data_IF_392779829835
#
_entry.id   IF_392779829835
#
_cell.length_a   1.000
_cell.length_b   1.000
_cell.length_c   1.000
_cell.angle_alpha   90.00
_cell.angle_beta   90.00
_cell.angle_gamma   90.00
#
_symmetry.space_group_name_H-M   'P 1'
#
loop_
_entity.id
_entity.type
_entity.pdbx_description
1 polymer ?
#
# COMPACT_ATOMS: atom_id res chain seq x y z
N UNK A 1 26.90 -9.33 -15.31
CA UNK A 1 27.28 -10.19 -15.06
C UNK A 1 25.66 -11.12 -16.14
N UNK A 2 24.76 -10.63 -15.23
CA UNK A 2 23.45 -11.46 -15.76
C UNK A 2 23.38 -11.11 -17.03
N UNK A 3 23.47 -10.09 -17.84
CA UNK A 3 23.90 -9.92 -19.73
C UNK A 3 24.34 -10.90 -20.19
N UNK A 4 25.88 -10.62 -19.64
CA UNK A 4 26.43 -12.13 -19.92
C UNK A 4 26.76 -13.29 -19.89
N UNK A 5 25.61 -13.76 -18.91
CA UNK A 5 25.49 -15.31 -18.84
C UNK A 5 24.66 -15.37 -19.40
N UNK A 6 23.67 -15.10 -19.78
CA UNK A 6 22.12 -14.68 -21.08
C UNK A 6 22.79 -14.46 -22.14
N UNK A 7 23.81 -13.97 -22.42
CA UNK A 7 24.72 -13.81 -23.97
C UNK A 7 25.63 -14.92 -24.28
N UNK A 8 25.91 -16.40 -23.39
CA UNK A 8 26.88 -17.30 -23.30
C UNK A 8 25.38 -18.08 -23.53
N UNK A 9 24.55 -18.12 -23.13
CA UNK A 9 23.22 -18.63 -23.56
C UNK A 9 23.06 -18.90 -24.78
N UNK A 10 22.69 -18.04 -25.47
CA UNK A 10 22.15 -17.70 -26.55
C UNK A 10 23.08 -18.47 -27.64
N UNK A 11 24.33 -17.96 -27.45
CA UNK A 11 25.83 -18.00 -28.46
C UNK A 11 25.81 -19.93 -28.03
N UNK A 12 25.49 -20.51 -27.63
CA UNK A 12 25.53 -21.78 -27.61
C UNK A 12 24.13 -22.11 -28.31
N UNK A 13 23.22 -21.48 -28.25
CA UNK A 13 21.83 -22.22 -28.82
C UNK A 13 22.28 -22.32 -30.58
N UNK A 14 23.09 -20.81 -30.95
CA UNK A 14 23.68 -20.20 -32.21
C UNK A 14 24.57 -21.12 -32.61
N UNK A 15 25.05 -21.15 -31.95
CA UNK A 15 26.66 -22.40 -32.27
C UNK A 15 26.38 -23.96 -32.61
N UNK A 16 25.17 -23.90 -31.85
CA UNK A 16 24.32 -25.85 -31.74
C UNK A 16 23.34 -26.12 -33.26
N UNK A 17 23.47 -24.45 -33.59
CA UNK A 17 22.08 -24.62 -34.72
C UNK A 17 20.64 -25.28 -34.43
N UNK A 18 20.25 -24.74 -33.00
CA UNK A 18 18.84 -25.07 -32.43
C UNK A 18 18.02 -23.69 -32.25
N UNK A 19 18.28 -22.57 -33.15
CA UNK A 19 17.11 -21.46 -32.95
C UNK A 19 16.37 -21.48 -33.23
N UNK A 20 16.21 -22.76 -34.23
CA UNK A 20 14.76 -22.55 -35.02
C UNK A 20 14.22 -23.40 -34.21
N UNK A 21 14.83 -24.10 -33.54
CA UNK A 21 13.75 -25.38 -32.89
C UNK A 21 13.64 -24.88 -31.29
N UNK A 22 14.14 -23.85 -31.02
CA UNK A 22 14.37 -23.37 -29.40
C UNK A 22 13.06 -21.78 -29.05
N UNK A 23 12.32 -21.64 -28.45
CA UNK A 23 11.83 -20.55 -28.09
C UNK A 23 12.21 -20.15 -26.66
N UNK A 24 12.83 -18.81 -26.62
CA UNK A 24 13.48 -18.01 -25.52
C UNK A 24 12.68 -17.37 -25.36
N UNK A 25 12.39 -17.07 -23.82
CA UNK A 25 11.52 -16.46 -23.27
C UNK A 25 12.16 -15.72 -22.30
N UNK A 26 12.71 -14.50 -22.21
CA UNK A 26 12.79 -13.49 -21.02
C UNK A 26 12.49 -12.74 -20.39
N UNK A 27 12.20 -13.19 -19.28
CA UNK A 27 10.98 -11.73 -18.07
C UNK A 27 11.55 -11.88 -16.79
N UNK A 28 11.09 -11.31 -16.03
CA UNK A 28 11.07 -11.12 -14.47
C UNK A 28 9.59 -12.05 -13.61
N UNK A 29 10.09 -12.17 -12.19
CA UNK A 29 9.04 -12.71 -11.87
C UNK A 29 8.41 -11.57 -11.26
N UNK A 30 8.72 -10.05 -10.86
CA UNK A 30 8.40 -8.99 -10.05
C UNK A 30 9.56 -7.75 -10.34
N UNK A 31 8.83 -6.47 -9.89
CA UNK A 31 10.07 -5.54 -10.07
C UNK A 31 10.83 -5.23 -9.11
N UNK A 32 11.61 -4.49 -9.02
CA UNK A 32 12.68 -4.34 -8.26
C UNK A 32 12.56 -4.28 -6.74
N UNK A 33 13.44 -5.04 -6.03
CA UNK A 33 12.94 -4.85 -4.26
C UNK A 33 13.07 -3.32 -3.76
N UNK A 34 12.20 -2.95 -2.90
CA UNK A 34 12.32 -1.51 -2.14
C UNK A 34 12.90 -1.92 -0.76
N UNK A 35 13.72 -3.01 -0.42
CA UNK A 35 14.78 -3.31 0.82
C UNK A 35 14.72 -2.39 2.10
N UNK A 36 13.84 -2.56 3.12
CA UNK A 36 14.53 -1.58 4.29
C UNK A 36 16.02 -1.17 4.37
N UNK A 37 16.75 -0.67 4.71
CA UNK A 37 18.01 0.10 5.13
C UNK A 37 18.15 -0.78 5.92
N UNK A 38 17.11 -1.31 6.80
CA UNK A 38 17.64 -2.37 8.05
C UNK A 38 18.32 -3.64 7.74
N UNK A 39 18.28 -4.23 6.06
CA UNK A 39 19.19 -5.54 5.92
C UNK A 39 20.52 -5.45 5.38
N UNK A 40 21.03 -4.04 5.71
CA UNK A 40 22.15 -3.65 4.93
C UNK A 40 22.37 -4.67 3.52
N UNK A 41 21.39 -4.70 2.69
CA UNK A 41 21.52 -5.24 1.26
C UNK A 41 21.84 -4.05 0.07
N UNK A 42 22.67 -2.72 0.89
CA UNK A 42 22.70 -1.93 -0.16
C UNK A 42 21.85 -0.97 -0.23
N UNK A 43 21.60 -0.03 -1.12
CA UNK A 43 20.42 0.89 -2.11
C UNK A 43 19.28 -0.03 -2.92
N UNK A 44 18.58 0.06 -3.12
CA UNK A 44 17.66 -0.86 -3.88
C UNK A 44 18.14 -0.75 -5.33
N UNK A 45 18.40 -1.73 -5.56
CA UNK A 45 19.11 -2.13 -6.92
C UNK A 45 17.70 -2.21 -8.06
N UNK A 46 17.93 -1.04 -9.65
CA UNK A 46 16.99 -1.08 -10.48
C UNK A 46 15.84 -0.20 -10.14
N UNK A 47 15.20 0.00 -10.95
CA UNK A 47 14.28 1.02 -11.79
C UNK A 47 13.30 0.60 -12.17
N UNK A 48 12.38 1.47 -11.81
CA UNK A 48 10.72 1.17 -12.38
C UNK A 48 10.37 1.44 -13.75
N UNK A 49 11.47 2.85 -14.15
CA UNK A 49 10.85 3.54 -15.55
C UNK A 49 9.96 4.74 -14.36
N UNK A 50 8.99 5.17 -15.73
CA UNK A 50 7.77 5.83 -14.94
C UNK A 50 6.82 4.89 -14.34
N UNK A 51 6.69 4.13 -14.05
CA UNK A 51 5.95 2.85 -13.34
C UNK A 51 6.04 3.16 -11.73
N UNK A 52 4.51 2.99 -11.17
CA UNK A 52 4.30 3.49 -9.77
C UNK A 52 4.54 2.05 -9.21
N UNK A 53 5.17 1.86 -7.94
CA UNK A 53 5.08 0.72 -7.09
C UNK A 53 6.46 0.13 -7.73
N UNK A 54 6.50 -1.47 -6.36
CA UNK A 54 7.92 -2.01 -6.64
C UNK A 54 7.47 -3.34 -6.14
N UNK A 55 8.43 -4.44 -5.99
CA UNK A 55 8.18 -5.59 -5.72
C UNK A 55 6.94 -5.27 -3.75
N UNK A 56 6.65 -6.21 -4.39
CA UNK A 56 5.49 -6.17 -3.28
C UNK A 56 4.04 -5.34 -3.50
N UNK A 57 3.89 -5.03 -4.16
CA UNK A 57 2.89 -3.70 -5.15
C UNK A 57 1.95 -4.54 -6.33
N UNK A 58 0.63 -4.06 -6.34
CA UNK A 58 0.15 -4.34 -7.12
C UNK A 58 0.29 -3.60 -8.21
N UNK A 59 0.88 -2.37 -8.32
CA UNK A 59 0.94 -1.39 -8.94
C UNK A 59 1.97 -1.96 -10.08
N UNK A 60 1.60 -0.60 -11.41
CA UNK A 60 2.40 -1.52 -12.55
C UNK A 60 3.71 -1.87 -12.30
N UNK A 61 4.54 -0.82 -11.35
CA UNK A 61 6.27 -1.04 -11.51
C UNK A 61 6.35 -2.42 -10.39
N UNK A 62 5.35 -3.03 -9.74
CA UNK A 62 5.95 -4.04 -9.18
C UNK A 62 5.40 -5.54 -9.78
N UNK A 63 4.26 -4.91 -10.62
CA UNK A 63 3.67 -6.31 -11.59
C UNK A 63 4.20 -6.21 -13.41
N UNK A 64 4.75 -5.15 -13.85
CA UNK A 64 4.57 -5.24 -15.12
C UNK A 64 6.78 -5.05 -15.82
N UNK A 65 6.45 -6.32 -16.14
CA UNK A 65 8.16 -6.65 -16.55
C UNK A 65 8.27 -6.85 -17.75
N UNK A 66 9.38 -6.44 -17.96
CA UNK A 66 10.09 -6.95 -19.56
C UNK A 66 9.92 -8.47 -19.64
N UNK A 67 9.71 -8.35 -20.87
CA UNK A 67 9.51 -9.69 -21.59
C UNK A 67 9.57 -9.22 -23.18
N UNK A 68 10.73 -10.60 -23.38
CA UNK A 68 11.15 -11.01 -24.21
C UNK A 68 11.24 -12.10 -25.10
N UNK A 69 10.55 -12.14 -26.56
CA UNK A 69 10.75 -13.66 -26.99
C UNK A 69 11.57 -13.88 -27.77
N UNK A 70 12.32 -14.81 -28.50
CA UNK A 70 12.80 -15.16 -29.74
C UNK A 70 12.81 -16.67 -29.88
N UNK A 71 12.51 -16.58 -31.36
CA UNK A 71 12.61 -17.86 -32.15
C UNK A 71 12.87 -17.70 -33.36
N UNK A 72 13.89 -17.99 -33.51
CA UNK A 72 14.42 -17.93 -35.29
C UNK A 72 13.96 -17.77 -36.07
N UNK A 73 13.52 -17.30 -37.23
CA UNK A 73 12.61 -17.66 -38.07
C UNK A 73 10.97 -17.85 -37.95
N UNK A 74 10.78 -17.99 -36.73
CA UNK A 74 9.42 -18.48 -36.93
C UNK A 74 8.54 -16.91 -36.18
N UNK A 75 9.91 -15.95 -34.69
CA UNK A 75 9.08 -14.93 -34.20
C UNK A 75 10.18 -13.53 -34.93
N UNK A 76 9.30 -12.55 -35.62
CA UNK A 76 9.99 -11.56 -36.72
C UNK A 76 10.54 -10.68 -35.52
N UNK A 77 11.83 -10.56 -35.74
CA UNK A 77 12.91 -9.67 -35.19
C UNK A 77 12.45 -8.56 -34.87
N UNK A 78 12.60 -7.49 -33.95
CA UNK A 78 12.85 -6.06 -34.12
C UNK A 78 11.32 -5.53 -33.92
N UNK A 79 10.77 -6.71 -33.13
CA UNK A 79 9.07 -5.72 -33.11
C UNK A 79 9.01 -5.36 -31.31
N UNK A 80 8.33 -4.39 -31.55
CA UNK A 80 8.10 -3.82 -30.12
C UNK A 80 6.00 -4.02 -30.19
N UNK A 81 5.62 -4.36 -29.41
CA UNK A 81 4.16 -4.52 -29.03
C UNK A 81 3.83 -3.52 -27.89
N UNK A 82 3.35 -2.48 -27.81
CA UNK A 82 3.16 -1.73 -26.42
C UNK A 82 1.73 -1.50 -26.24
N UNK A 83 1.29 -2.05 -27.07
CA UNK A 83 -0.55 -2.29 -26.83
C UNK A 83 -0.82 -3.93 -26.29
N UNK A 84 -0.17 -4.84 -26.72
CA UNK A 84 -0.76 -5.82 -26.34
C UNK A 84 -0.53 -6.50 -24.52
N UNK A 85 -1.73 -7.48 -24.18
CA UNK A 85 -1.48 -7.60 -22.63
C UNK A 85 -1.32 -8.92 -22.72
N UNK A 86 0.06 -9.46 -22.34
CA UNK A 86 0.34 -10.56 -22.05
C UNK A 86 0.56 -10.91 -20.41
N UNK A 87 -0.25 -11.62 -19.65
CA UNK A 87 0.46 -12.11 -18.28
C UNK A 87 1.16 -13.33 -18.12
N UNK A 88 1.71 -14.25 -17.16
CA UNK A 88 2.59 -15.18 -16.75
C UNK A 88 1.28 -16.23 -16.81
N UNK A 89 0.35 -16.24 -16.39
CA UNK A 89 -0.73 -17.16 -16.60
C UNK A 89 -1.47 -17.57 -18.11
N UNK A 90 -0.56 -16.89 -19.06
CA UNK A 90 -0.62 -17.11 -20.68
C UNK A 90 0.18 -17.38 -21.22
N UNK A 91 1.70 -17.77 -20.85
CA UNK A 91 2.48 -18.41 -20.87
C UNK A 91 2.53 -20.01 -21.25
N UNK A 92 1.49 -20.93 -20.18
CA UNK A 92 1.20 -22.22 -20.16
C UNK A 92 0.59 -22.72 -21.50
N UNK A 93 -0.71 -22.06 -22.11
CA UNK A 93 -1.20 -22.46 -23.16
C UNK A 93 -0.51 -21.74 -24.35
N UNK A 94 -0.30 -20.80 -24.44
CA UNK A 94 0.72 -20.18 -25.34
C UNK A 94 1.85 -21.15 -25.35
N UNK A 95 2.57 -21.81 -24.67
CA UNK A 95 4.17 -22.88 -25.06
C UNK A 95 3.39 -24.12 -25.31
N UNK A 96 2.25 -24.59 -24.65
CA UNK A 96 1.55 -25.76 -25.27
C UNK A 96 0.55 -25.63 -26.70
N UNK A 97 0.28 -24.69 -26.89
CA UNK A 97 0.22 -24.47 -28.53
C UNK A 97 1.41 -24.46 -29.54
N UNK A 98 2.70 -23.89 -29.43
CA UNK A 98 3.82 -24.24 -29.95
C UNK A 98 4.24 -25.68 -30.04
N UNK A 99 4.51 -25.88 -28.81
CA UNK A 99 4.73 -27.65 -28.70
C UNK A 99 3.93 -28.69 -29.29
N UNK A 100 2.46 -28.02 -30.08
CA UNK A 100 1.76 -29.08 -30.87
C UNK A 100 1.15 -30.13 -29.80
N UNK A 101 0.87 -29.54 -28.56
CA UNK A 101 0.57 -30.22 -26.86
C UNK A 101 -0.93 -29.73 -26.73
N UNK A 102 -2.17 -30.39 -26.13
CA UNK A 102 -3.53 -30.34 -25.91
C UNK A 102 -3.09 -29.11 -24.88
N UNK A 103 -3.95 -28.18 -24.84
CA UNK A 103 -4.09 -27.48 -23.67
C UNK A 103 -5.16 -28.28 -22.58
N UNK A 104 -5.09 -27.95 -21.52
CA UNK A 104 -5.81 -28.43 -20.31
C UNK A 104 -6.70 -27.80 -20.29
N UNK A 105 -7.80 -27.87 -19.99
CA UNK A 105 -9.65 -27.51 -20.14
C UNK A 105 -9.31 -26.81 -18.69
N UNK A 106 -10.14 -25.17 -18.35
CA UNK A 106 -10.12 -24.68 -17.14
C UNK A 106 -8.76 -23.76 -16.85
N UNK A 107 -7.88 -23.41 -17.59
CA UNK A 107 -6.85 -22.50 -17.59
C UNK A 107 -7.62 -21.37 -17.55
N UNK A 108 -6.81 -20.38 -17.06
CA UNK A 108 -6.98 -18.64 -16.92
C UNK A 108 -6.82 -18.11 -17.77
N UNK A 109 -5.41 -18.51 -18.30
CA UNK A 109 -4.19 -17.76 -18.74
C UNK A 109 -5.22 -18.31 -20.45
N UNK A 110 -4.74 -16.91 -21.57
CA UNK A 110 -4.95 -17.18 -23.03
C UNK A 110 -3.76 -17.22 -23.65
N UNK A 111 -4.29 -18.52 -24.77
CA UNK A 111 -3.24 -18.38 -25.99
C UNK A 111 -2.75 -16.92 -26.58
N UNK A 112 -1.41 -16.69 -26.26
CA UNK A 112 -1.28 -15.72 -26.68
C UNK A 112 -0.22 -15.65 -28.02
N UNK A 113 -0.03 -16.88 -28.75
CA UNK A 113 0.76 -17.00 -29.52
C UNK A 113 1.03 -15.96 -30.91
N UNK A 114 -0.32 -15.46 -31.29
CA UNK A 114 -0.57 -14.42 -32.25
C UNK A 114 0.15 -13.15 -31.80
N UNK A 115 0.13 -12.76 -30.22
CA UNK A 115 0.80 -11.46 -29.92
C UNK A 115 2.54 -11.85 -30.02
N UNK A 116 2.97 -12.92 -29.78
CA UNK A 116 4.20 -13.48 -29.69
C UNK A 116 5.17 -13.40 -31.05
N UNK A 117 3.91 -14.10 -32.24
CA UNK A 117 4.18 -14.20 -33.47
C UNK A 117 4.09 -12.32 -33.89
N UNK A 118 4.09 -11.64 -33.45
CA UNK A 118 3.91 -9.75 -34.20
C UNK A 118 2.73 -9.18 -34.52
N UNK A 119 1.82 -10.45 -34.18
CA UNK A 119 0.48 -9.87 -34.43
C UNK A 119 -0.52 -8.96 -33.04
N UNK A 120 -0.45 -8.02 -32.95
CA UNK A 120 -0.92 -7.20 -31.70
C UNK A 120 -2.44 -7.32 -31.97
N UNK A 121 -2.67 -7.93 -30.56
CA UNK A 121 -4.72 -8.07 -30.17
C UNK A 121 -4.72 -7.77 -28.45
N UNK A 122 -6.00 -7.15 -29.11
CA UNK A 122 -6.85 -6.88 -27.27
C UNK A 122 -6.64 -8.36 -26.54
N UNK A 123 -6.76 -8.19 -25.33
CA UNK A 123 -7.01 -9.42 -24.47
C UNK A 123 -8.78 -9.41 -24.53
N UNK A 124 -9.35 -10.83 -24.33
CA UNK A 124 -10.61 -10.79 -24.55
C UNK A 124 -11.05 -11.14 -23.33
N UNK A 125 -10.03 -11.51 -21.99
CA UNK A 125 -10.51 -11.80 -20.75
C UNK A 125 -9.41 -10.63 -19.85
N UNK A 126 -10.01 -9.84 -18.53
CA UNK A 126 -9.44 -9.16 -18.21
C UNK A 126 -8.22 -10.30 -16.70
N UNK A 127 -7.54 -9.67 -16.68
CA UNK A 127 -6.50 -10.53 -15.70
C UNK A 127 -6.53 -9.65 -14.32
N UNK A 128 -6.21 -10.85 -13.18
CA UNK A 128 -6.52 -10.69 -11.62
C UNK A 128 -5.26 -10.41 -10.86
N UNK A 129 -5.21 -10.02 -10.26
CA UNK A 129 -3.89 -9.89 -9.17
C UNK A 129 -5.06 -10.44 -7.65
N UNK A 130 -4.07 -10.79 -6.76
CA UNK A 130 -3.89 -10.54 -5.28
C UNK A 130 -2.61 -10.72 -4.78
N UNK A 131 -2.23 -9.96 -3.96
CA UNK A 131 -1.38 -10.04 -2.89
C UNK A 131 -1.10 -9.27 -1.42
N UNK A 132 -0.90 -10.17 -1.09
CA UNK A 132 -1.24 -9.63 0.94
C UNK A 132 -1.95 -10.63 1.13
N UNK A 133 -1.48 -11.36 2.23
CA UNK A 133 -2.58 -11.89 2.94
C UNK A 133 -2.20 -11.34 4.41
N UNK A 134 -3.90 -10.96 5.30
CA UNK A 134 -4.02 -10.44 6.77
C UNK A 134 -2.42 -10.66 7.84
N UNK A 135 -1.97 -11.82 7.03
CA UNK A 135 -0.54 -12.02 8.03
C UNK A 135 1.15 -11.73 7.29
N UNK A 136 0.54 -11.45 5.88
CA UNK A 136 1.35 -11.28 5.12
C UNK A 136 2.39 -9.79 5.62
N UNK A 137 3.39 -9.88 5.66
CA UNK A 137 4.13 -8.35 6.34
C UNK A 137 5.16 -7.79 5.24
N UNK A 138 5.37 -8.74 4.25
CA UNK A 138 6.14 -7.88 3.13
C UNK A 138 5.12 -6.48 2.43
N UNK A 139 4.74 -5.81 2.30
CA UNK A 139 4.89 -4.40 1.78
C UNK A 139 6.01 -3.22 1.09
N UNK A 140 5.16 -3.06 0.15
CA UNK A 140 6.64 -1.92 -0.31
C UNK A 140 7.21 -1.00 1.18
N UNK A 141 8.49 -0.81 0.93
CA UNK A 141 9.26 -0.17 1.72
C UNK A 141 8.85 0.94 1.77
N UNK A 142 8.53 1.93 0.75
CA UNK A 142 7.45 3.42 0.92
C UNK A 142 6.13 3.31 0.37
N UNK A 143 5.22 4.08 1.38
CA UNK A 143 4.19 3.99 1.19
C UNK A 143 3.22 4.13 0.10
N UNK A 144 4.35 5.19 -0.86
CA UNK A 144 3.57 5.64 -2.33
C UNK A 144 4.03 4.23 -3.32
N UNK A 145 4.66 3.60 -2.96
CA UNK A 145 4.67 1.49 -3.78
C UNK A 145 3.80 0.96 -2.54
N UNK A 146 2.75 1.17 -1.47
CA UNK A 146 2.10 0.47 -1.04
C UNK A 146 0.44 0.22 -2.40
N UNK A 147 -0.01 -0.52 -2.32
CA UNK A 147 -0.90 -1.08 -3.12
C UNK A 147 -2.12 -1.76 -2.60
N UNK A 148 -3.49 -1.72 -2.48
CA UNK A 148 -4.23 -2.37 -2.41
C UNK A 148 -3.74 -3.74 -2.71
N UNK A 149 -5.06 -4.78 -1.68
CA UNK A 149 -4.37 -6.07 -2.07
C UNK A 149 -5.25 -6.88 -3.04
N UNK A 150 -6.04 -6.00 -3.87
CA UNK A 150 -6.54 -6.96 -5.55
C UNK A 150 -6.69 -5.66 -5.96
N UNK A 151 -5.90 -6.18 -7.52
CA UNK A 151 -5.99 -5.60 -8.83
C UNK A 151 -7.14 -6.58 -9.70
N UNK A 152 -7.29 -5.81 -10.40
CA UNK A 152 -7.95 -5.92 -12.24
C UNK A 152 -7.38 -5.21 -13.87
N UNK A 153 -7.20 -5.40 -14.21
CA UNK A 153 -6.37 -4.97 -15.53
C UNK A 153 -7.50 -5.45 -16.97
N UNK A 154 -8.19 -4.34 -17.18
CA UNK A 154 -9.20 -5.22 -18.60
C UNK A 154 -9.20 -3.90 -19.59
N UNK A 155 -8.28 -4.44 -20.60
CA UNK A 155 -7.82 -3.30 -21.73
C UNK A 155 -6.76 -2.31 -21.08
N UNK A 156 -7.31 -1.04 -21.40
CA UNK A 156 -6.31 -0.29 -20.80
C UNK A 156 -6.72 0.40 -19.62
N UNK A 157 -7.98 -0.13 -18.71
CA UNK A 157 -8.61 0.16 -17.40
C UNK A 157 -7.81 -0.77 -16.43
N UNK A 158 -7.16 -0.35 -15.25
CA UNK A 158 -6.47 -0.93 -14.45
C UNK A 158 -7.43 -0.49 -12.77
N UNK A 159 -7.84 -1.14 -12.35
CA UNK A 159 -8.44 -1.36 -10.60
C UNK A 159 -7.83 -1.68 -9.18
N UNK A 160 -7.82 -0.79 -8.50
CA UNK A 160 -7.14 -1.18 -7.40
C UNK A 160 -8.36 -1.13 -5.87
N UNK A 161 -8.04 -2.15 -5.17
CA UNK A 161 -9.01 -1.98 -4.18
C UNK A 161 -8.50 -3.37 -3.01
N UNK A 162 -8.97 -3.05 -1.92
CA UNK A 162 -9.26 -3.65 -0.54
C UNK A 162 -10.84 -4.43 -0.49
N UNK A 163 -10.39 -6.11 -0.12
CA UNK A 163 -12.14 -6.59 0.13
C UNK A 163 -12.96 -5.62 0.93
N UNK A 164 -12.75 -5.16 1.72
CA UNK A 164 -13.63 -3.80 2.33
C UNK A 164 -14.32 -2.49 1.70
N UNK A 165 -13.72 -2.53 0.76
CA UNK A 165 -14.16 -1.19 -0.74
C UNK A 165 -13.07 -0.15 -0.18
N UNK A 166 -12.26 -0.50 0.84
CA UNK A 166 -11.31 1.30 0.93
C UNK A 166 -10.24 0.87 -0.09
N UNK A 167 -9.43 2.17 -0.40
CA UNK A 167 -8.20 2.87 -1.10
C UNK A 167 -8.65 2.17 -2.46
N UNK A 168 -9.71 2.22 -3.03
CA UNK A 168 -10.21 2.21 -4.18
C UNK A 168 -9.67 2.94 -5.08
N UNK A 169 -9.02 2.48 -6.39
CA UNK A 169 -8.08 3.61 -7.50
C UNK A 169 -8.48 2.80 -9.06
N UNK A 170 -8.73 3.79 -9.47
CA UNK A 170 -8.87 3.62 -10.67
C UNK A 170 -7.95 4.47 -12.22
N UNK A 171 -7.28 3.57 -12.60
CA UNK A 171 -6.47 4.36 -13.82
C UNK A 171 -6.44 3.72 -15.32
N UNK A 172 -6.44 4.61 -16.24
CA UNK A 172 -5.93 4.53 -17.69
C UNK A 172 -4.88 4.34 -18.07
N UNK A 173 -4.00 3.10 -18.46
CA UNK A 173 -3.15 3.03 -18.51
C UNK A 173 -2.02 3.66 -19.56
N UNK A 174 -2.76 3.36 -20.60
CA UNK A 174 -3.00 4.54 -21.63
C UNK A 174 -2.41 6.09 -21.81
N UNK A 175 -2.60 6.31 -20.89
CA UNK A 175 -2.87 7.85 -20.73
C UNK A 175 -1.85 7.93 -19.62
N UNK A 176 -2.09 7.33 -18.23
CA UNK A 176 -1.50 7.58 -17.11
C UNK A 176 -0.54 5.81 -16.99
N UNK A 177 0.45 5.93 -17.34
CA UNK A 177 1.29 4.60 -17.53
C UNK A 177 1.81 4.47 -15.37
N UNK A 178 2.00 5.86 -15.10
CA UNK A 178 3.06 5.82 -13.47
C UNK A 178 1.39 5.72 -12.85
N UNK A 179 0.57 5.49 -12.72
CA UNK A 179 -0.75 5.65 -12.13
C UNK A 179 -0.60 6.86 -11.16
N UNK A 180 -0.69 7.80 -11.72
CA UNK A 180 -0.62 9.11 -10.57
C UNK A 180 -2.00 10.06 -10.19
N UNK A 181 -3.22 9.50 -11.67
CA UNK A 181 -4.40 10.24 -11.47
C UNK A 181 -5.18 9.01 -11.46
N UNK A 182 -5.89 9.31 -10.00
CA UNK A 182 -7.11 8.16 -9.61
C UNK A 182 -8.20 8.72 -10.48
N UNK A 183 -8.96 8.04 -11.20
CA UNK A 183 -10.16 8.38 -12.22
C UNK A 183 -11.29 7.80 -11.45
N UNK A 184 -11.41 7.64 -10.17
CA UNK A 184 -12.68 6.78 -9.56
C UNK A 184 -13.79 7.50 -9.46
N UNK A 185 -13.64 8.63 -8.99
CA UNK A 185 -15.26 9.87 -8.93
C UNK A 185 -15.83 10.53 -10.20
N UNK A 186 -14.46 10.15 -11.70
CA UNK A 186 -14.93 10.46 -12.84
C UNK A 186 -15.55 9.34 -13.43
N UNK A 187 -15.41 8.00 -12.84
CA UNK A 187 -15.94 7.18 -13.48
C UNK A 187 -16.39 6.29 -12.97
N UNK A 188 -17.48 6.25 -11.87
CA UNK A 188 -18.03 5.65 -10.92
C UNK A 188 -18.74 4.47 -11.20
N UNK A 189 -19.14 4.39 -12.28
CA UNK A 189 -19.79 3.06 -12.86
C UNK A 189 -18.99 2.41 -13.44
N UNK A 190 -17.96 2.17 -13.76
CA UNK A 190 -16.88 1.85 -14.20
C UNK A 190 -16.07 0.91 -13.33
N UNK A 191 -15.94 2.12 -11.76
CA UNK A 191 -15.21 1.46 -10.75
C UNK A 191 -15.95 0.54 -10.00
N UNK A 192 -17.36 0.66 -10.05
CA UNK A 192 -18.40 -0.79 -9.51
C UNK A 192 -18.51 -1.75 -10.13
N UNK A 193 -18.32 -1.61 -11.75
CA UNK A 193 -18.53 -2.93 -12.53
C UNK A 193 -17.32 -3.57 -12.30
N UNK A 194 -16.16 -2.83 -12.17
CA UNK A 194 -14.46 -3.72 -11.87
C UNK A 194 -14.31 -4.26 -10.32
N UNK A 195 -15.37 -3.81 -9.69
CA UNK A 195 -15.05 -4.25 -8.03
C UNK A 195 -15.84 -5.50 -8.15
N UNK A 196 -17.24 -5.43 -9.02
CA UNK A 196 -17.88 -6.47 -9.28
C UNK A 196 -17.30 -7.78 -9.52
N UNK A 197 -16.33 -7.67 -10.56
CA UNK A 197 -16.05 -8.82 -10.52
C UNK A 197 -14.82 -9.20 -10.29
N UNK A 198 -14.16 -8.55 -9.84
CA UNK A 198 -12.72 -8.79 -8.65
C UNK A 198 -13.44 -9.35 -7.23
N UNK A 199 -14.85 -8.94 -6.71
CA UNK A 199 -15.49 -9.47 -6.14
C UNK A 199 -15.77 -11.04 -6.15
N UNK A 200 -16.05 -11.42 -7.67
CA UNK A 200 -16.87 -12.52 -8.22
C UNK A 200 -15.22 -13.68 -8.01
N UNK A 201 -14.29 -13.00 -8.75
CA UNK A 201 -12.96 -13.66 -8.88
C UNK A 201 -12.48 -14.34 -7.79
N UNK A 202 -12.38 -12.85 -6.24
CA UNK A 202 -11.74 -13.18 -4.95
C UNK A 202 -12.66 -14.22 -4.41
N UNK A 203 -13.70 -14.38 -4.13
CA UNK A 203 -14.89 -15.31 -3.93
C UNK A 203 -14.64 -16.77 -4.17
N UNK A 204 -14.45 -16.94 -5.73
CA UNK A 204 -14.29 -18.54 -6.52
C UNK A 204 -12.69 -18.53 -5.68
N UNK A 205 -11.51 -17.87 -5.52
CA UNK A 205 -10.68 -18.27 -4.63
C UNK A 205 -10.07 -18.38 -3.31
N UNK A 206 -11.56 -18.17 -3.12
CA UNK A 206 -11.79 -18.53 -1.31
C UNK A 206 -11.17 -17.26 -0.65
N UNK A 207 -11.54 -15.93 -0.93
CA UNK A 207 -10.98 -14.62 -0.23
C UNK A 207 -12.49 -14.28 0.04
N UNK A 208 -12.91 -13.58 0.95
CA UNK A 208 -14.09 -12.73 1.39
C UNK A 208 -13.94 -11.77 0.90
N UNK A 209 -14.90 -11.16 0.05
CA UNK A 209 -14.62 -9.47 -0.51
C UNK A 209 -16.43 -9.59 0.02
N UNK A 210 -16.35 -8.08 0.78
CA UNK A 210 -17.41 -7.19 0.76
C UNK A 210 -18.30 -6.67 -0.17
N UNK A 211 -18.91 -7.03 -1.38
CA UNK A 211 -19.08 -6.31 -2.79
C UNK A 211 -20.68 -5.26 -2.66
N UNK A 212 -20.68 -5.08 -1.26
CA UNK A 212 -21.55 -4.01 -0.75
C UNK A 212 -21.39 -2.96 -0.09
N UNK A 213 -19.64 -3.00 0.20
CA UNK A 213 -19.21 -2.26 0.75
C UNK A 213 -19.02 -0.74 -0.03
N UNK A 214 -19.24 0.37 -0.15
CA UNK A 214 -18.98 1.32 -0.85
C UNK A 214 -17.21 1.77 -0.98
N UNK A 215 -17.31 2.24 -2.28
CA UNK A 215 -16.04 2.49 -2.74
C UNK A 215 -15.33 3.49 -1.88
N UNK A 216 -14.31 3.59 -1.83
CA UNK A 216 -13.71 4.94 -1.23
C UNK A 216 -12.53 4.89 -1.04
N UNK A 217 -12.03 6.49 -2.06
CA UNK A 217 -10.96 6.51 -2.24
C UNK A 217 -9.19 6.40 -1.21
N UNK A 218 -8.16 6.32 -1.34
CA UNK A 218 -7.59 6.36 -0.60
C UNK A 218 -7.14 7.67 0.12
N UNK A 219 -7.56 7.64 0.87
CA UNK A 219 -7.59 8.62 2.66
C UNK A 219 -6.30 9.50 2.41
N UNK A 220 -6.35 10.49 2.14
CA UNK A 220 -4.84 11.48 2.49
C UNK A 220 -3.99 11.12 3.41
N UNK A 221 -2.56 10.78 3.65
CA UNK A 221 -1.87 10.85 4.55
C UNK A 221 -1.33 11.57 4.77
N UNK A 222 -0.75 12.06 6.32
CA UNK A 222 0.21 13.11 6.88
C UNK A 222 1.22 12.13 7.42
N UNK A 223 2.25 12.56 6.97
CA UNK A 223 3.87 12.14 7.78
C UNK A 223 4.17 13.01 9.23
N UNK A 224 4.06 12.31 10.55
CA UNK A 224 5.00 12.85 11.60
C UNK A 224 5.85 12.41 11.59
N UNK A 225 6.88 13.01 11.82
CA UNK A 225 8.05 12.50 12.74
C UNK A 225 7.78 12.60 14.01
N UNK A 226 8.18 11.41 14.67
CA UNK A 226 7.85 11.02 16.41
C UNK A 226 9.09 9.98 16.73
N UNK A 227 9.74 10.57 17.52
CA UNK A 227 11.05 9.99 18.64
C UNK A 227 11.87 8.95 16.87
N UNK A 228 12.27 9.84 15.93
CA UNK A 228 13.18 9.70 14.75
C UNK A 228 12.73 9.00 13.97
N UNK A 229 11.16 8.32 14.01
CA UNK A 229 9.96 7.50 13.09
C UNK A 229 9.37 8.26 12.08
N UNK A 230 9.20 8.46 11.31
CA UNK A 230 8.47 8.97 10.38
C UNK A 230 7.16 8.18 10.22
N UNK A 231 5.96 8.63 11.33
CA UNK A 231 4.38 7.90 11.03
C UNK A 231 3.71 8.66 10.07
N UNK A 232 2.83 7.77 9.66
CA UNK A 232 1.94 7.72 9.08
C UNK A 232 0.63 7.83 9.61
N UNK A 233 -0.12 9.10 9.49
CA UNK A 233 -1.57 9.35 10.05
C UNK A 233 -2.31 8.53 8.91
N UNK A 234 -3.62 8.29 8.99
CA UNK A 234 -4.41 8.59 7.94
C UNK A 234 -5.45 9.97 8.16
N UNK A 235 -5.70 10.15 7.53
CA UNK A 235 -5.91 12.19 7.13
C UNK A 235 -7.71 12.53 7.08
N UNK A 236 -7.94 12.74 7.89
CA UNK A 236 -9.44 12.86 7.38
C UNK A 236 -9.87 14.67 8.08
N UNK A 237 -9.27 14.81 6.89
CA UNK A 237 -9.53 16.58 6.93
C UNK A 237 -8.32 17.68 7.08
N UNK A 238 -7.15 16.99 7.90
CA UNK A 238 -6.36 17.63 9.02
C UNK A 238 -5.59 18.43 7.60
N UNK A 239 -5.45 19.40 7.81
CA UNK A 239 -4.68 20.68 6.91
C UNK A 239 -2.93 20.97 7.42
N UNK A 240 -2.31 20.90 6.84
CA UNK A 240 -0.66 21.11 7.78
C UNK A 240 0.33 19.95 7.53
N UNK A 241 1.54 20.10 7.87
CA UNK A 241 2.08 19.54 6.92
C UNK A 241 2.91 18.66 8.45
N UNK A 242 4.79 18.26 8.36
CA UNK A 242 4.79 17.42 9.66
C UNK A 242 5.54 18.20 10.57
N UNK A 243 5.31 19.82 9.98
CA UNK A 243 5.96 20.86 11.29
C UNK A 243 4.52 20.94 12.10
N UNK A 244 3.54 21.47 11.98
CA UNK A 244 2.78 21.81 12.42
C UNK A 244 0.95 21.15 11.81
N UNK A 245 -0.14 21.08 12.30
CA UNK A 245 -1.26 20.55 11.64
C UNK A 245 -2.06 21.37 12.64
N UNK A 246 -3.41 21.73 11.30
CA UNK A 246 -4.75 22.55 11.68
C UNK A 246 -6.13 21.59 11.72
N UNK A 247 -6.33 21.39 12.83
CA UNK A 247 -7.74 20.08 13.41
C UNK A 247 -8.66 21.24 13.37
N UNK A 248 -9.98 21.11 12.28
CA UNK A 248 -11.07 22.05 13.20
C UNK A 248 -11.80 20.55 13.74
N UNK A 249 -12.96 20.86 13.93
CA UNK A 249 -14.23 19.91 15.39
C UNK A 249 -14.49 18.83 13.81
N UNK A 250 -14.13 18.66 13.14
CA UNK A 250 -14.51 17.43 11.97
C UNK A 250 -13.75 16.70 11.49
N UNK A 251 -11.83 17.32 11.76
CA UNK A 251 -10.98 16.59 11.31
C UNK A 251 -10.08 15.70 12.45
N UNK A 252 -9.42 14.91 12.17
CA UNK A 252 -8.91 13.94 12.63
C UNK A 252 -7.39 12.99 12.23
N UNK A 253 -6.62 12.41 12.47
CA UNK A 253 -5.71 11.45 12.12
C UNK A 253 -5.54 10.11 13.01
N UNK A 254 -5.81 9.17 12.34
CA UNK A 254 -5.76 7.80 12.37
C UNK A 254 -4.30 7.10 11.67
N UNK A 255 -3.57 6.41 13.43
CA UNK A 255 -2.63 5.67 12.88
C UNK A 255 -2.98 4.52 13.05
N UNK A 256 -2.71 3.66 12.10
CA UNK A 256 -3.10 1.94 12.05
C UNK A 256 -2.52 1.66 13.28
N UNK A 257 -3.16 0.69 14.32
CA UNK A 257 -3.07 -0.06 15.19
C UNK A 257 -1.56 -0.62 15.59
N UNK A 258 -0.82 -1.43 14.42
CA UNK A 258 -0.23 -2.02 14.37
C UNK A 258 1.73 -0.99 14.53
N UNK A 259 1.36 -0.02 13.79
CA UNK A 259 2.18 1.16 14.74
C UNK A 259 2.16 2.39 15.33
N UNK A 260 1.00 1.86 16.77
CA UNK A 260 0.73 2.78 17.54
C UNK A 260 1.54 2.66 18.35
N UNK A 261 2.74 3.52 19.18
CA UNK A 261 3.12 3.49 20.43
C UNK A 261 2.55 2.36 21.69
N UNK A 262 2.73 1.31 21.51
CA UNK A 262 2.25 0.55 22.67
C UNK A 262 2.70 0.75 24.26
N UNK A 263 1.72 1.43 24.90
CA UNK A 263 2.48 1.27 26.45
C UNK A 263 2.40 0.10 26.90
N UNK A 264 2.46 -1.17 26.39
CA UNK A 264 2.52 -2.26 27.31
C UNK A 264 4.07 -2.98 26.72
N UNK A 265 4.06 -3.43 28.27
CA UNK A 265 5.43 -4.17 28.17
C UNK A 265 6.11 -3.35 29.20
N UNK A 266 6.09 -2.98 29.84
CA UNK A 266 7.06 -1.78 30.61
C UNK A 266 7.51 -0.72 30.10
N UNK A 267 7.02 -0.18 28.91
CA UNK A 267 7.34 0.84 28.12
C UNK A 267 7.35 2.59 28.60
N UNK A 268 7.92 3.24 28.74
CA UNK A 268 7.33 4.73 29.16
C UNK A 268 6.62 5.45 28.00
N UNK A 269 5.21 5.99 27.61
CA UNK A 269 4.70 7.21 26.74
C UNK A 269 5.37 8.78 27.11
N UNK A 270 5.76 9.06 25.87
CA UNK A 270 5.89 10.64 26.27
C UNK A 270 5.07 11.32 24.61
N UNK A 271 4.72 12.20 25.18
CA UNK A 271 3.59 12.70 24.10
C UNK A 271 3.99 14.44 24.41
N UNK A 272 4.53 14.90 23.50
CA UNK A 272 4.79 16.90 23.58
C UNK A 272 4.54 17.35 21.82
N UNK A 273 4.02 18.66 22.35
CA UNK A 273 2.77 19.07 21.37
C UNK A 273 3.36 20.95 21.65
N UNK A 274 2.54 21.56 20.97
CA UNK A 274 2.08 22.57 21.07
C UNK A 274 0.54 22.95 20.81
N UNK A 275 -0.20 23.44 20.97
CA UNK A 275 -1.64 23.46 20.61
C UNK A 275 -2.40 25.07 20.59
N UNK A 276 -2.82 25.53 19.51
CA UNK A 276 -3.50 26.34 19.62
C UNK A 276 -5.35 26.24 19.18
N UNK A 277 -5.47 26.47 20.29
CA UNK A 277 -7.17 25.93 20.75
C UNK A 277 -7.97 27.32 20.33
N UNK A 278 -8.51 26.31 18.64
CA UNK A 278 -9.87 27.56 18.37
C UNK A 278 -10.98 27.07 18.67
N UNK A 279 -11.20 26.00 19.43
CA UNK A 279 -12.31 25.56 19.81
C UNK A 279 -12.14 25.37 21.38
N UNK A 280 -13.17 25.20 22.16
CA UNK A 280 -12.96 24.90 23.46
C UNK A 280 -12.94 23.29 23.61
N UNK A 281 -13.30 22.50 22.73
CA UNK A 281 -13.45 21.17 22.83
C UNK A 281 -13.20 20.50 21.68
N UNK A 282 -12.17 19.35 22.15
CA UNK A 282 -11.76 18.37 20.69
C UNK A 282 -10.44 17.47 21.06
N UNK A 283 -10.20 16.28 20.46
CA UNK A 283 -9.41 15.44 20.60
C UNK A 283 -8.06 15.85 19.98
N UNK A 284 -7.12 15.60 20.64
CA UNK A 284 -5.68 15.84 20.12
C UNK A 284 -5.07 14.55 19.42
N UNK A 285 -5.54 13.64 20.24
CA UNK A 285 -4.58 12.35 19.91
C UNK A 285 -5.33 11.49 21.32
N UNK A 286 -5.33 10.60 20.52
CA UNK A 286 -6.36 9.23 20.97
C UNK A 286 -5.88 7.97 20.39
N UNK A 287 -5.34 6.87 21.00
CA UNK A 287 -5.02 5.41 21.07
C UNK A 287 -5.68 4.51 22.33
N UNK A 288 -6.10 3.44 21.89
CA UNK A 288 -6.43 2.01 22.12
C UNK A 288 -7.84 2.32 23.13
N UNK A 289 -8.36 1.48 23.95
CA UNK A 289 -10.11 1.24 24.27
C UNK A 289 -10.43 1.11 25.70
N UNK A 290 -11.07 0.55 25.97
CA UNK A 290 -11.58 0.29 27.69
C UNK A 290 -10.62 -0.62 28.17
N UNK A 291 -9.87 -1.21 27.67
CA UNK A 291 -8.94 -2.21 28.83
C UNK A 291 -7.64 -1.68 28.92
N UNK A 292 -7.42 -0.35 27.70
CA UNK A 292 -6.16 -0.34 27.69
C UNK A 292 -6.12 0.99 26.57
N UNK A 293 -5.34 2.10 27.20
CA UNK A 293 -5.43 3.47 26.26
C UNK A 293 -4.99 4.82 27.01
N UNK A 294 -5.04 6.00 26.05
CA UNK A 294 -4.53 7.06 26.37
C UNK A 294 -5.15 7.56 25.20
N UNK A 295 -5.42 9.49 25.91
CA UNK A 295 -6.02 10.96 25.14
C UNK A 295 -5.30 11.94 25.50
N UNK A 296 -5.17 12.86 24.35
CA UNK A 296 -5.14 14.04 25.14
C UNK A 296 -6.19 14.91 24.36
N UNK A 297 -6.94 15.45 25.05
CA UNK A 297 -8.07 16.34 24.37
C UNK A 297 -7.94 17.86 24.82
N UNK A 298 -8.74 18.47 24.69
CA UNK A 298 -9.68 19.65 25.16
C UNK A 298 -10.98 19.37 25.49
N UNK A 299 -10.90 19.91 26.89
CA UNK A 299 -12.84 19.80 27.43
C UNK A 299 -13.24 20.96 28.14
N UNK A 300 -14.37 21.71 27.50
CA UNK A 300 -14.89 23.36 27.92
C UNK A 300 -13.09 24.43 27.85
N UNK A 301 -12.50 24.27 27.08
CA UNK A 301 -10.91 24.90 27.35
C UNK A 301 -9.92 24.19 27.38
N UNK A 302 -10.16 23.30 28.62
CA UNK A 302 -9.26 22.69 29.36
C UNK A 302 -8.22 21.43 28.92
N UNK A 303 -7.18 21.45 29.01
CA UNK A 303 -6.22 20.38 28.19
C UNK A 303 -6.79 19.12 29.16
N UNK A 304 -6.55 18.17 28.82
CA UNK A 304 -6.83 16.97 29.46
C UNK A 304 -6.01 15.50 29.49
N UNK A 305 -5.10 15.06 30.16
CA UNK A 305 -4.74 13.77 29.62
C UNK A 305 -5.18 12.53 30.42
N UNK A 306 -5.81 11.61 29.30
CA UNK A 306 -6.80 10.42 30.23
C UNK A 306 -5.72 9.51 30.19
N UNK A 307 -5.64 8.70 31.12
CA UNK A 307 -5.49 7.06 31.09
C UNK A 307 -6.77 5.95 30.62
N UNK A 308 -6.05 5.21 30.40
CA UNK A 308 -7.16 3.82 30.56
C UNK A 308 -6.32 2.44 30.96
N UNK A 309 -6.62 1.93 32.09
CA UNK A 309 -6.14 0.61 32.43
C UNK A 309 -7.05 -0.23 33.20
N UNK A 310 -6.88 -1.51 32.64
CA UNK A 310 -8.21 -1.85 32.85
C UNK A 310 -9.72 -1.99 33.42
N UNK A 311 -10.19 -1.09 32.27
CA UNK A 311 -11.52 -0.05 32.07
C UNK A 311 -11.70 0.95 33.59
N UNK A 312 -10.45 1.32 34.28
CA UNK A 312 -10.48 2.43 35.14
C UNK A 312 -9.60 3.59 34.45
N UNK A 313 -10.57 4.56 34.20
CA UNK A 313 -9.88 5.88 33.33
C UNK A 313 -9.75 6.73 34.56
N UNK A 314 -8.42 6.97 33.89
CA UNK A 314 -7.63 8.45 34.96
C UNK A 314 -7.61 9.86 34.20
N UNK A 315 -7.93 10.75 34.89
CA UNK A 315 -7.89 11.95 33.62
C UNK A 315 -7.23 13.00 34.94
N UNK A 316 -5.78 13.78 33.76
CA UNK A 316 -5.08 14.50 34.27
C UNK A 316 -5.71 16.01 33.71
N UNK A 317 -5.91 16.95 34.46
CA UNK A 317 -6.77 18.42 33.94
C UNK A 317 -6.06 19.48 34.08
N UNK A 318 -5.75 20.45 32.79
CA UNK A 318 -4.98 21.39 33.58
C UNK A 318 -5.77 22.17 34.55
N UNK A 319 -5.05 22.63 35.34
CA UNK A 319 -5.81 24.03 35.58
C UNK A 319 -6.17 25.38 35.72
N UNK A 320 -5.79 25.57 34.42
CA UNK A 320 -6.53 26.98 33.51
C UNK A 320 -7.10 26.41 32.35
N UNK A 321 -8.31 27.17 31.74
CA UNK A 321 -8.17 26.82 30.36
C UNK A 321 -7.25 27.22 29.43
N UNK A 322 -7.02 26.75 28.16
CA UNK A 322 -5.92 27.17 27.18
C UNK A 322 -6.60 28.31 26.23
N UNK A 323 -5.90 29.25 25.96
CA UNK A 323 -6.57 30.62 25.52
C UNK A 323 -5.17 30.65 24.96
N UNK A 324 -5.45 30.48 23.19
CA UNK A 324 -4.40 30.68 22.18
C UNK A 324 -3.38 29.48 22.43
N UNK A 325 -2.18 30.08 22.32
CA UNK A 325 -1.25 28.99 22.25
C UNK A 325 -0.56 28.21 23.52
N UNK A 326 -0.07 27.15 23.88
CA UNK A 326 0.16 26.62 24.89
C UNK A 326 0.86 24.91 24.33
N UNK A 327 2.02 25.11 25.25
CA UNK A 327 3.23 23.65 24.88
C UNK A 327 2.45 22.52 25.87
N UNK A 328 2.42 21.22 25.67
CA UNK A 328 2.05 20.61 26.65
C UNK A 328 3.04 19.34 26.17
N UNK A 329 3.61 18.78 27.60
CA UNK A 329 4.20 17.30 27.50
C UNK A 329 3.37 16.00 28.73
N UNK A 330 2.49 15.59 28.01
CA UNK A 330 2.11 14.16 28.85
C UNK A 330 2.76 13.20 28.49
N UNK A 331 2.93 12.74 30.09
CA UNK A 331 4.12 11.03 29.85
C UNK A 331 3.35 10.11 30.69
N UNK A 332 3.67 8.52 30.86
CA UNK A 332 3.12 7.80 31.07
C UNK A 332 3.76 6.59 31.30
N UNK A 333 4.52 6.56 32.56
CA UNK A 333 6.01 5.74 32.61
C UNK A 333 5.80 4.50 32.89
N UNK A 334 6.71 3.56 32.79
CA UNK A 334 6.71 2.16 33.02
C UNK A 334 6.38 1.72 34.06
N UNK A 335 6.24 2.42 35.21
CA UNK A 335 5.89 2.24 36.40
C UNK A 335 4.38 2.62 36.71
N UNK A 336 4.08 2.94 35.90
CA UNK A 336 2.35 3.41 35.98
C UNK A 336 2.55 4.28 36.41
N UNK A 337 3.10 5.65 36.58
CA UNK A 337 2.73 6.86 36.70
C UNK A 337 2.55 8.05 35.21
N UNK A 338 1.42 9.10 35.57
CA UNK A 338 1.45 9.39 34.78
C UNK A 338 1.26 10.91 34.87
N UNK A 339 1.84 12.11 34.41
CA UNK A 339 1.48 13.49 34.65
C UNK A 339 1.45 14.44 33.05
N UNK A 340 0.96 15.34 33.24
CA UNK A 340 1.09 16.75 32.42
C UNK A 340 1.55 18.28 32.58
N UNK A 341 2.28 18.55 32.04
CA UNK A 341 2.83 19.43 31.95
C UNK A 341 2.22 20.88 30.55
N UNK A 342 1.95 22.07 31.34
CA UNK A 342 1.66 22.60 30.27
C UNK A 342 2.12 23.89 30.41
N UNK A 343 2.59 24.50 29.35
CA UNK A 343 3.78 25.49 29.64
C UNK A 343 4.75 25.38 30.13
N UNK A 344 5.70 23.94 30.17
CA UNK A 344 6.80 23.59 31.10
C UNK A 344 6.62 23.74 32.87
N UNK A 345 5.09 23.52 32.76
CA UNK A 345 4.65 23.70 34.55
C UNK A 345 4.14 22.06 34.45
N UNK A 346 4.31 21.30 35.75
CA UNK A 346 3.51 20.60 36.14
C UNK A 346 2.18 20.78 36.49
N UNK A 347 0.78 20.15 35.84
CA UNK A 347 -0.53 20.46 36.42
C UNK A 347 -1.10 19.54 36.86
N UNK A 348 -0.65 18.21 36.93
CA UNK A 348 -0.94 17.47 37.41
C UNK A 348 0.08 15.98 37.57
N UNK A 349 -0.74 15.18 38.55
CA UNK A 349 0.53 13.93 38.17
C UNK A 349 -0.52 13.06 38.80
N UNK A 350 -0.62 11.69 38.36
CA UNK A 350 -1.36 10.58 39.13
C UNK A 350 -0.69 9.05 38.76
N UNK A 351 -1.06 8.26 39.32
CA UNK A 351 -0.25 6.62 39.77
C UNK A 351 -2.01 5.96 38.99
N UNK A 352 -1.60 5.61 37.61
CA UNK A 352 -2.43 5.03 37.06
C UNK A 352 -2.49 3.60 36.59
N UNK A 353 -1.56 2.66 37.14
CA UNK A 353 -1.14 1.26 36.88
C UNK A 353 -0.43 1.21 35.98
N UNK A 354 0.00 -0.13 35.34
CA UNK A 354 1.06 -0.30 34.19
C UNK A 354 0.13 -1.23 33.74
N UNK A 355 0.08 -0.97 32.13
CA UNK A 355 -0.18 -1.83 30.90
C UNK A 355 0.72 -3.22 30.52
#
# INVERSE_FOLDING_TARGET
EMDKQIGRVIATIDELNLGKKTLILFTSDNGPTDWPKKYKTGPPAGSTGPYRGRKWSLFEGGIRMPFIARWTGTIPAGIEDTTSVVSAIDLSPTICRFAGVPVEAGLDGLDRGDVLLGKASARAKPVFWQYGHPHAILKGGKPEHQSPTFAMRDGRWKFLINPDGSEAQLFDLEADEGETTNLLSRHPERATAMAARISEWANDIGFAFDNKAPLTAPVPTIAILASNQLLRFVNHGVKGDTASLQLDGNSWLDLPAFRAPKVAGGRSLQIKGTIRANSPSGVVLAHGGNRAGYSVYLQEGFLCFATCVNNKRTVIRSSAAITGSASFEANWHSRGEAFLKVNGKLVGKEQVGII
#
